data_IF_257215228371
#
_entry.id   IF_257215228371
#
_cell.length_a   1.000
_cell.length_b   1.000
_cell.length_c   1.000
_cell.angle_alpha   90.00
_cell.angle_beta   90.00
_cell.angle_gamma   90.00
#
_symmetry.space_group_name_H-M   'P 1'
#
loop_
_entity.id
_entity.type
_entity.pdbx_description
1 polymer ?
#
# COMPACT_ATOMS: atom_id res chain seq x y z
N UNK A 1 -19.80 4.13 13.15
CA UNK A 1 -18.43 4.10 12.92
C UNK A 1 -18.09 4.39 11.36
N UNK A 2 -17.42 4.39 11.05
CA UNK A 2 -16.56 4.70 9.72
C UNK A 2 -15.65 3.89 9.24
N UNK A 3 -15.76 3.10 8.39
CA UNK A 3 -14.71 2.00 8.16
C UNK A 3 -14.66 1.66 6.21
N UNK A 4 -13.42 1.65 6.23
CA UNK A 4 -13.37 1.62 4.60
C UNK A 4 -13.28 -0.33 4.56
N UNK A 5 -14.59 -0.91 2.91
CA UNK A 5 -14.70 -1.96 2.96
C UNK A 5 -14.58 -2.62 1.09
N UNK A 6 -14.28 -3.62 1.28
CA UNK A 6 -14.34 -4.07 -0.23
C UNK A 6 -15.90 -4.67 -0.37
N UNK A 7 -16.60 -4.31 0.37
CA UNK A 7 -18.16 -5.02 0.11
C UNK A 7 -18.64 -4.62 -1.37
N UNK A 8 -18.63 -3.49 -1.69
CA UNK A 8 -19.25 -3.54 -3.37
C UNK A 8 -18.13 -3.61 -4.12
N UNK A 9 -16.88 -4.45 -4.27
CA UNK A 9 -15.93 -4.51 -4.80
C UNK A 9 -14.82 -3.65 -5.18
N UNK A 10 -15.31 -2.32 -4.48
CA UNK A 10 -14.43 -1.75 -4.83
C UNK A 10 -13.87 -1.05 -2.90
N UNK A 11 -12.74 -0.88 -3.06
CA UNK A 11 -12.17 -0.18 -1.51
C UNK A 11 -12.85 1.38 -1.54
N UNK A 12 -14.08 1.25 -0.70
CA UNK A 12 -14.82 2.81 -0.45
C UNK A 12 -15.28 2.47 0.52
N UNK A 13 -15.75 3.77 1.48
CA UNK A 13 -16.12 4.22 2.31
C UNK A 13 -17.59 3.53 2.66
N UNK A 14 -17.66 3.33 4.27
CA UNK A 14 -18.85 2.66 4.50
C UNK A 14 -18.97 3.55 6.00
N UNK A 15 -20.28 3.48 6.86
CA UNK A 15 -20.91 4.17 7.76
C UNK A 15 -21.59 3.09 8.30
N UNK A 16 -21.22 2.64 9.28
CA UNK A 16 -21.98 1.66 10.77
C UNK A 16 -22.67 2.45 11.37
N UNK A 17 -23.96 2.43 11.64
CA UNK A 17 -25.16 2.97 12.44
C UNK A 17 -25.31 1.95 13.47
N UNK A 18 -25.44 2.00 14.58
CA UNK A 18 -25.77 1.41 16.06
C UNK A 18 -27.29 1.66 16.32
N UNK A 19 -28.18 1.27 16.15
CA UNK A 19 -29.76 2.29 16.38
C UNK A 19 -30.28 0.21 17.56
N UNK A 20 -30.24 0.57 18.75
CA UNK A 20 -31.38 -0.66 19.33
C UNK A 20 -30.86 -1.64 19.40
N UNK A 21 -29.40 -1.48 19.25
CA UNK A 21 -28.16 -3.18 19.42
C UNK A 21 -28.47 -3.93 18.12
N UNK A 22 -29.02 -3.25 16.88
CA UNK A 22 -29.05 -3.48 16.12
C UNK A 22 -28.06 -2.54 14.64
N UNK A 23 -26.62 -3.50 14.58
CA UNK A 23 -25.66 -2.76 13.42
C UNK A 23 -26.43 -2.79 11.91
N UNK A 24 -26.30 -1.33 11.14
CA UNK A 24 -26.59 -1.38 9.88
C UNK A 24 -25.46 -0.73 9.12
N UNK A 25 -24.95 -1.43 8.36
CA UNK A 25 -24.09 -0.59 7.47
C UNK A 25 -24.29 -0.49 6.15
N UNK A 26 -24.05 0.72 5.84
CA UNK A 26 -24.23 1.61 4.05
C UNK A 26 -22.87 2.20 3.64
N UNK A 27 -22.98 2.09 2.30
CA UNK A 27 -21.97 2.95 1.44
C UNK A 27 -22.01 4.47 1.71
N UNK A 28 -21.12 4.75 2.11
CA UNK A 28 -21.10 6.37 1.93
C UNK A 28 -21.57 6.37 0.90
N UNK A 29 -21.40 6.55 -0.33
CA UNK A 29 -22.19 7.28 -1.66
C UNK A 29 -23.22 7.13 -2.11
N UNK A 30 -23.65 5.86 -1.91
CA UNK A 30 -24.80 5.21 -2.21
C UNK A 30 -25.82 6.18 -1.39
N UNK A 31 -25.47 6.55 -0.03
CA UNK A 31 -26.61 7.26 0.80
C UNK A 31 -26.43 8.93 0.66
N UNK A 32 -25.20 8.81 0.28
CA UNK A 32 -25.08 10.76 -0.03
C UNK A 32 -25.12 10.97 -1.50
N UNK A 33 -25.06 10.17 -2.93
CA UNK A 33 -24.91 10.31 -4.17
C UNK A 33 -23.48 11.24 -3.78
N UNK A 34 -22.83 11.02 -3.63
CA UNK A 34 -21.31 11.63 -3.34
C UNK A 34 -20.17 11.69 -4.68
N UNK A 35 -20.75 9.87 -5.65
CA UNK A 35 -20.39 10.00 -7.47
C UNK A 35 -20.92 8.56 -7.49
N UNK A 36 -20.90 8.21 -8.42
CA UNK A 36 -21.33 6.72 -9.58
C UNK A 36 -19.98 6.43 -10.42
N UNK A 37 -19.21 5.46 -10.37
CA UNK A 37 -18.09 4.70 -10.73
C UNK A 37 -17.31 4.52 -10.15
N UNK A 38 -15.64 3.76 -10.99
CA UNK A 38 -15.05 3.51 -10.28
C UNK A 38 -14.53 4.49 -9.50
N UNK A 39 -13.63 3.95 -8.31
CA UNK A 39 -13.11 5.30 -7.28
C UNK A 39 -12.51 4.22 -5.83
N UNK A 40 -11.76 4.45 -5.49
CA UNK A 40 -10.88 3.97 -4.38
C UNK A 40 -11.29 5.20 -3.27
N UNK A 41 -11.96 5.13 -1.74
CA UNK A 41 -11.98 6.33 -0.64
C UNK A 41 -11.22 5.39 0.37
N UNK A 42 -10.48 6.53 1.47
CA UNK A 42 -9.60 6.13 2.63
C UNK A 42 -9.46 7.14 3.40
N UNK A 43 -9.06 7.02 4.66
CA UNK A 43 -9.25 7.89 5.91
C UNK A 43 -10.20 8.80 6.37
N UNK A 44 -11.75 8.58 6.27
CA UNK A 44 -13.03 8.75 7.01
C UNK A 44 -12.53 9.42 8.22
N UNK A 45 -13.13 10.84 8.66
CA UNK A 45 -13.07 11.47 9.26
C UNK A 45 -14.26 12.64 9.23
N UNK A 46 -14.84 12.42 10.82
CA UNK A 46 -15.93 13.61 10.85
C UNK A 46 -15.41 14.87 11.79
N UNK A 47 -15.71 15.87 10.72
CA UNK A 47 -15.43 17.11 11.31
C UNK A 47 -16.73 18.30 11.58
N UNK A 48 -16.86 18.75 13.07
CA UNK A 48 -17.57 19.16 13.28
C UNK A 48 -18.94 19.06 13.59
N UNK A 49 -19.38 17.01 13.54
CA UNK A 49 -20.67 16.75 13.76
C UNK A 49 -21.05 16.69 12.18
N UNK A 50 -21.05 17.59 11.38
CA UNK A 50 -21.88 17.97 10.25
C UNK A 50 -20.98 17.84 8.45
N UNK A 51 -19.54 17.27 8.95
CA UNK A 51 -18.68 17.28 7.73
C UNK A 51 -18.19 15.75 7.50
N UNK A 52 -18.07 15.17 6.75
CA UNK A 52 -17.31 13.80 6.62
C UNK A 52 -15.75 14.29 5.66
N UNK A 53 -14.60 14.31 6.11
CA UNK A 53 -13.48 14.59 4.88
C UNK A 53 -12.93 13.41 5.11
N UNK A 54 -12.49 12.81 3.81
CA UNK A 54 -11.90 11.89 3.17
C UNK A 54 -11.04 11.91 2.20
N UNK A 55 -10.05 10.95 1.73
CA UNK A 55 -9.38 11.21 0.32
C UNK A 55 -10.40 9.97 -0.55
N UNK A 56 -10.08 10.88 -1.72
CA UNK A 56 -10.66 9.95 -2.70
C UNK A 56 -9.50 9.72 -4.42
N UNK A 57 -10.15 8.85 -4.87
CA UNK A 57 -9.27 8.73 -6.31
C UNK A 57 -10.73 9.19 -7.83
N UNK A 58 -11.36 9.62 -7.43
CA UNK A 58 -12.70 10.33 -8.14
C UNK A 58 -12.28 10.72 -9.29
N UNK A 59 -11.57 11.82 -8.72
CA UNK A 59 -10.64 12.94 -10.06
C UNK A 59 -9.83 12.41 -10.90
N UNK A 60 -9.89 12.20 -12.22
CA UNK A 60 -9.36 12.04 -13.22
C UNK A 60 -7.41 12.49 -13.17
N UNK A 61 -6.53 11.39 -12.82
CA UNK A 61 -5.35 12.20 -13.24
C UNK A 61 -5.09 13.49 -14.22
N UNK A 62 -4.33 14.40 -13.90
CA UNK A 62 -3.72 15.17 -15.05
C UNK A 62 -3.50 14.68 -16.44
N UNK A 63 -2.30 13.77 -15.93
CA UNK A 63 -1.45 13.05 -17.12
C UNK A 63 -1.25 11.66 -16.47
N UNK A 64 -0.88 10.82 -17.61
CA UNK A 64 -1.04 9.67 -17.54
C UNK A 64 0.36 9.62 -16.44
N UNK A 65 0.55 7.95 -15.65
CA UNK A 65 1.44 7.80 -14.54
C UNK A 65 1.46 8.40 -13.47
N UNK A 66 0.26 9.72 -13.34
CA UNK A 66 0.34 10.63 -12.06
C UNK A 66 -0.77 10.04 -11.19
N UNK A 67 -0.42 10.00 -9.87
CA UNK A 67 -1.80 10.30 -9.04
C UNK A 67 -2.73 10.57 -9.51
N UNK A 68 -3.74 10.55 -8.27
CA UNK A 68 -5.44 11.49 -8.67
C UNK A 68 -6.16 11.50 -7.40
N UNK A 69 -5.67 11.43 -6.21
CA UNK A 69 -5.93 11.03 -4.79
C UNK A 69 -5.93 12.86 -4.41
N UNK A 70 -7.35 12.99 -3.65
CA UNK A 70 -7.66 14.19 -3.84
C UNK A 70 -8.29 14.26 -1.97
N UNK A 71 -8.45 15.48 -1.17
CA UNK A 71 -9.16 15.13 -0.23
C UNK A 71 -10.17 16.49 -0.47
N UNK A 72 -11.61 15.62 -0.26
CA UNK A 72 -12.80 16.07 0.23
C UNK A 72 -13.49 15.97 0.84
N UNK A 73 -14.38 17.18 1.53
CA UNK A 73 -15.40 17.39 2.53
C UNK A 73 -16.94 17.39 1.86
N UNK A 74 -17.52 16.51 2.50
CA UNK A 74 -18.96 16.54 2.46
C UNK A 74 -20.46 17.24 3.41
N UNK A 75 -20.34 17.48 3.78
CA UNK A 75 -21.87 17.76 4.25
C UNK A 75 -22.75 16.94 4.98
N UNK A 76 -23.16 16.34 5.75
CA UNK A 76 -23.90 14.97 5.62
C UNK A 76 -24.90 15.37 6.15
N UNK A 77 -25.50 16.82 6.18
CA UNK A 77 -26.82 17.42 6.15
C UNK A 77 -27.17 17.22 4.69
N UNK A 78 -26.80 18.10 4.06
CA UNK A 78 -27.09 18.89 2.63
C UNK A 78 -26.49 17.73 1.60
N UNK A 79 -25.77 16.62 1.47
CA UNK A 79 -24.68 16.29 0.81
C UNK A 79 -24.07 16.38 0.01
N UNK A 80 -23.87 17.86 0.02
CA UNK A 80 -23.12 18.61 -0.90
C UNK A 80 -20.99 18.29 -0.44
N UNK A 81 -20.90 17.83 -1.48
CA UNK A 81 -19.40 17.82 -1.69
C UNK A 81 -18.29 19.05 -2.19
N UNK A 82 -17.33 19.32 -1.53
CA UNK A 82 -16.33 20.33 -2.00
C UNK A 82 -14.79 19.29 -1.92
N UNK A 83 -13.95 19.97 -2.85
CA UNK A 83 -12.72 19.61 -3.01
C UNK A 83 -11.88 20.64 -2.09
N UNK A 84 -10.78 19.95 -0.99
CA UNK A 84 -10.13 20.67 0.18
C UNK A 84 -8.94 20.96 -0.23
N UNK A 85 -8.36 20.06 -1.43
CA UNK A 85 -6.95 20.43 -1.80
C UNK A 85 -6.44 21.07 -3.16
N UNK A 86 -5.39 21.22 -3.71
CA UNK A 86 -5.79 22.09 -4.71
C UNK A 86 -5.99 21.18 -5.81
N UNK A 87 -6.41 21.52 -7.58
CA UNK A 87 -6.74 20.53 -8.56
C UNK A 87 -4.77 20.24 -8.71
N UNK A 88 -4.42 19.40 -9.82
CA UNK A 88 -3.63 19.17 -10.58
C UNK A 88 -2.27 18.87 -9.40
N UNK A 89 -2.78 18.41 -8.09
CA UNK A 89 -1.87 17.94 -7.31
C UNK A 89 -2.43 16.24 -6.96
N UNK A 90 -1.57 15.66 -6.36
CA UNK A 90 -2.04 14.22 -5.44
C UNK A 90 -1.51 14.61 -3.75
N UNK A 91 -2.75 14.17 -3.21
CA UNK A 91 -2.87 14.05 -1.76
C UNK A 91 -2.72 12.91 -1.07
N UNK A 92 -2.14 12.78 0.08
CA UNK A 92 -1.83 11.21 0.21
C UNK A 92 -1.89 11.47 2.28
N UNK A 93 -2.46 10.18 2.39
CA UNK A 93 -2.52 10.60 4.12
C UNK A 93 -3.21 11.50 5.15
N UNK A 94 -4.08 11.69 4.83
CA UNK A 94 -4.75 13.02 4.99
C UNK A 94 -5.18 12.68 6.96
N UNK A 95 -4.63 13.50 7.37
CA UNK A 95 -4.73 13.68 9.00
C UNK A 95 -5.64 14.92 9.59
N UNK A 96 -6.65 14.79 10.31
CA UNK A 96 -7.62 16.12 11.04
C UNK A 96 -6.94 16.21 11.98
N UNK A 97 -6.93 17.45 12.85
CA UNK A 97 -6.48 18.23 14.11
C UNK A 97 -7.68 17.59 14.80
N UNK A 98 -7.23 17.38 16.14
CA UNK A 98 -8.69 17.31 17.25
C UNK A 98 -10.15 17.81 17.34
N UNK A 99 -9.69 19.23 17.10
CA UNK A 99 -11.20 20.39 16.56
C UNK A 99 -11.72 20.01 15.09
N UNK A 100 -11.22 19.03 14.34
CA UNK A 100 -11.57 19.20 12.95
C UNK A 100 -11.47 19.71 12.10
N UNK A 101 -11.00 21.22 12.53
CA UNK A 101 -10.63 22.67 11.70
C UNK A 101 -9.49 22.64 10.53
N UNK A 102 -8.84 21.77 10.99
CA UNK A 102 -7.76 21.44 9.84
C UNK A 102 -7.49 20.52 9.63
N UNK A 103 -7.03 19.92 7.99
CA UNK A 103 -6.60 18.99 7.98
C UNK A 103 -4.92 18.78 7.11
N UNK A 104 -3.89 18.26 7.67
CA UNK A 104 -2.43 17.96 7.08
C UNK A 104 -2.81 16.75 6.11
N UNK A 105 -2.38 16.86 5.06
CA UNK A 105 -1.80 16.04 4.21
C UNK A 105 -0.61 16.15 2.97
N UNK A 106 0.33 14.80 2.79
CA UNK A 106 1.51 14.98 2.47
C UNK A 106 1.64 15.01 0.76
N UNK A 107 1.55 16.32 0.41
CA UNK A 107 1.14 15.61 -1.07
C UNK A 107 2.56 16.36 -2.13
N UNK A 108 2.63 16.28 -3.38
CA UNK A 108 3.37 16.94 -4.25
C UNK A 108 3.19 17.75 -4.89
N UNK A 109 1.99 19.02 -4.24
CA UNK A 109 1.96 20.21 -4.09
C UNK A 109 3.62 20.80 -4.16
N UNK A 110 4.53 21.70 -5.22
CA UNK A 110 5.89 22.54 -5.29
C UNK A 110 6.59 21.24 -5.46
N UNK A 111 6.45 20.41 -5.95
CA UNK A 111 6.66 19.35 -6.99
C UNK A 111 6.84 19.17 -8.20
N UNK A 112 7.68 20.05 -9.08
CA UNK A 112 7.81 20.01 -10.48
C UNK A 112 7.30 18.55 -10.88
N UNK A 113 6.82 18.51 -11.83
CA UNK A 113 5.58 17.32 -12.87
C UNK A 113 5.21 16.13 -12.03
N UNK A 114 5.03 16.76 -10.76
CA UNK A 114 4.32 15.35 -9.61
C UNK A 114 5.22 14.73 -9.29
N UNK A 115 4.66 13.31 -9.30
CA UNK A 115 5.15 12.26 -8.45
C UNK A 115 6.52 11.70 -9.86
N UNK A 116 7.61 11.35 -9.96
CA UNK A 116 8.31 10.94 -10.58
C UNK A 116 8.66 9.27 -10.65
N UNK A 117 7.77 8.71 -10.33
CA UNK A 117 7.83 7.18 -10.32
C UNK A 117 8.70 6.70 -8.68
N UNK A 118 9.05 7.86 -7.88
CA UNK A 118 9.48 7.09 -6.55
C UNK A 118 8.91 5.97 -5.67
N UNK A 119 8.99 5.05 -5.23
CA UNK A 119 8.32 4.13 -4.70
C UNK A 119 8.36 3.88 -3.46
N UNK A 120 10.14 3.86 -2.73
CA UNK A 120 9.86 4.00 -1.15
C UNK A 120 10.14 5.64 -0.39
N UNK A 121 10.50 6.77 -0.75
CA UNK A 121 10.67 8.08 -0.82
C UNK A 121 9.88 8.87 -1.99
N UNK A 122 8.72 8.97 -1.31
CA UNK A 122 7.96 9.47 -2.86
C UNK A 122 8.19 11.27 -2.39
N UNK A 123 9.06 11.36 -1.44
CA UNK A 123 9.89 13.31 -1.42
C UNK A 123 8.14 13.69 -1.36
N UNK A 124 7.25 13.80 -0.99
CA UNK A 124 6.20 14.88 -0.55
C UNK A 124 6.24 15.43 0.18
N UNK A 125 5.67 16.95 0.80
CA UNK A 125 5.54 17.96 1.63
C UNK A 125 4.47 18.01 2.58
N UNK A 126 4.75 18.20 3.68
CA UNK A 126 3.10 18.70 4.22
C UNK A 126 2.74 19.74 4.00
N UNK A 127 1.42 19.74 4.39
CA UNK A 127 0.47 21.27 3.88
C UNK A 127 -0.59 21.05 4.76
N UNK A 128 -0.86 21.89 5.60
CA UNK A 128 -1.82 21.99 6.36
C UNK A 128 -3.23 23.05 5.75
N UNK A 129 -4.49 22.35 5.68
CA UNK A 129 -5.60 23.61 5.38
C UNK A 129 -6.69 23.66 6.02
N UNK A 130 -7.31 24.66 6.45
CA UNK A 130 -8.46 24.62 6.83
C UNK A 130 -9.74 23.80 6.12
N UNK A 131 -10.03 22.79 6.86
CA UNK A 131 -11.83 22.42 6.48
C UNK A 131 -12.56 23.06 5.98
N UNK A 132 -12.70 24.27 6.73
CA UNK A 132 -14.24 25.49 6.59
C UNK A 132 -13.01 26.15 5.76
N UNK A 133 -13.91 26.82 4.80
CA UNK A 133 -13.75 28.68 4.16
C UNK A 133 -12.91 29.95 4.85
N UNK A 134 -11.85 30.41 4.44
CA UNK A 134 -11.34 30.25 3.60
C UNK A 134 -10.14 28.95 3.18
N UNK A 135 -10.05 28.74 2.01
CA UNK A 135 -9.45 27.28 2.20
C UNK A 135 -7.86 28.28 2.22
N UNK A 136 -6.78 27.85 3.44
CA UNK A 136 -5.61 28.36 2.97
C UNK A 136 -4.68 27.10 3.21
N UNK A 137 -3.74 26.58 2.10
CA UNK A 137 -3.06 25.87 2.52
C UNK A 137 -1.76 26.13 2.76
N UNK A 138 -1.03 25.92 3.86
CA UNK A 138 0.58 25.87 4.18
C UNK A 138 1.25 25.08 4.34
N UNK A 139 2.29 25.42 3.28
CA UNK A 139 3.33 24.36 3.30
C UNK A 139 4.28 24.72 5.15
N UNK A 140 4.05 23.31 5.75
CA UNK A 140 4.48 23.47 7.33
C UNK A 140 6.12 22.52 7.29
N UNK A 141 6.35 21.71 6.53
CA UNK A 141 7.34 20.62 6.84
C UNK A 141 7.35 20.35 5.47
N UNK A 142 9.20 20.07 4.87
CA UNK A 142 9.93 19.57 3.42
C UNK A 142 9.91 18.37 3.71
N UNK A 143 9.48 17.67 2.17
CA UNK A 143 10.28 15.95 2.52
C UNK A 143 9.57 15.32 3.74
N UNK A 144 8.41 15.24 4.08
CA UNK A 144 7.40 14.47 4.95
C UNK A 144 6.48 13.81 4.14
N UNK A 145 6.02 12.60 5.12
CA UNK A 145 5.21 11.53 4.94
C UNK A 145 4.12 11.72 6.04
N UNK A 146 3.04 11.37 5.72
CA UNK A 146 2.50 10.66 6.86
C UNK A 146 1.87 11.16 7.96
N UNK A 147 1.01 12.52 7.60
CA UNK A 147 1.29 13.14 8.94
C UNK A 147 0.08 12.75 10.21
N UNK A 148 0.07 13.00 11.21
CA UNK A 148 -0.79 12.94 12.40
C UNK A 148 -0.41 13.98 13.95
N UNK A 149 -1.72 13.96 13.76
CA UNK A 149 -2.19 15.60 15.32
C UNK A 149 -1.71 14.40 15.90
N UNK A 150 -1.00 15.53 17.41
CA UNK A 150 -0.92 15.51 19.00
C UNK A 150 -1.58 16.65 19.49
N UNK A 151 -1.61 17.83 18.78
CA UNK A 151 -2.60 19.00 19.33
C UNK A 151 -2.86 19.82 18.31
N UNK A 152 -3.72 20.68 18.66
CA UNK A 152 -3.49 21.69 17.50
C UNK A 152 -2.78 22.23 16.83
N UNK A 153 -1.78 22.32 17.23
CA UNK A 153 -0.49 22.97 16.77
C UNK A 153 0.65 22.21 16.70
N UNK A 154 1.12 20.54 17.01
CA UNK A 154 1.55 19.59 17.03
C UNK A 154 1.16 18.31 15.93
N UNK A 155 2.46 18.52 14.95
CA UNK A 155 2.15 17.09 14.36
C UNK A 155 2.88 16.01 13.95
N UNK A 156 2.93 15.12 13.92
CA UNK A 156 4.03 13.99 14.32
C UNK A 156 3.78 13.55 12.45
N UNK A 157 5.06 13.16 11.69
CA UNK A 157 4.94 12.24 10.58
C UNK A 157 6.95 11.79 10.34
N UNK A 158 6.71 11.14 9.55
CA UNK A 158 7.92 10.63 9.30
C UNK A 158 8.62 11.05 7.78
N UNK A 159 9.70 10.65 7.61
CA UNK A 159 10.92 11.27 6.90
C UNK A 159 12.19 10.77 6.68
N UNK A 160 12.38 10.05 5.47
CA UNK A 160 13.57 9.20 4.89
C UNK A 160 14.93 10.17 5.38
N UNK A 161 15.99 9.61 6.05
CA UNK A 161 16.99 10.18 6.08
C UNK A 161 18.30 9.54 6.28
N UNK A 162 19.33 9.50 5.50
CA UNK A 162 20.36 8.55 4.61
C UNK A 162 19.52 6.88 4.14
N UNK A 163 20.08 6.03 4.84
CA UNK A 163 19.32 4.81 5.04
C UNK A 163 18.23 4.94 5.50
N UNK A 164 17.57 5.23 6.35
CA UNK A 164 16.88 5.05 7.50
C UNK A 164 15.40 5.51 7.65
N UNK A 165 14.61 5.53 8.00
CA UNK A 165 13.22 6.65 8.43
C UNK A 165 13.09 6.87 9.67
N UNK A 166 12.90 8.31 9.57
CA UNK A 166 12.76 8.17 11.03
C UNK A 166 11.33 9.30 11.15
N UNK A 167 10.64 9.00 12.17
CA UNK A 167 9.76 10.03 13.07
C UNK A 167 9.87 11.30 14.13
N UNK A 168 8.90 12.62 13.59
CA UNK A 168 9.76 13.91 13.89
C UNK A 168 8.72 14.37 14.14
N UNK A 169 8.67 15.19 15.23
CA UNK A 169 7.35 16.30 15.55
C UNK A 169 7.89 17.11 14.89
N UNK A 170 6.63 18.47 14.74
CA UNK A 170 6.80 19.95 14.43
C UNK A 170 6.08 20.50 14.96
N UNK A 171 6.06 21.63 15.76
CA UNK A 171 5.24 22.49 16.30
C UNK A 171 4.90 23.47 15.06
N UNK A 172 4.12 24.19 15.02
CA UNK A 172 3.33 24.86 14.10
C UNK A 172 2.94 26.38 14.38
N UNK A 173 2.23 26.47 15.68
CA UNK A 173 1.80 27.16 16.28
C UNK A 173 2.56 28.57 16.59
N UNK A 174 4.11 28.56 16.93
CA UNK A 174 5.00 29.28 17.42
C UNK A 174 5.28 30.46 16.01
N UNK A 175 4.99 30.80 14.85
CA UNK A 175 5.40 31.54 13.90
C UNK A 175 6.71 30.65 13.02
N UNK A 176 7.32 30.03 13.50
CA UNK A 176 8.32 29.34 13.26
C UNK A 176 8.15 27.69 13.62
N UNK A 177 8.34 26.93 12.21
CA UNK A 177 7.80 25.48 12.48
C UNK A 177 9.27 24.90 13.10
N UNK A 178 9.47 24.56 14.21
CA UNK A 178 10.88 23.75 14.83
C UNK A 178 10.36 22.36 14.82
N UNK A 179 11.09 21.81 14.18
CA UNK A 179 11.51 20.26 13.88
C UNK A 179 12.19 19.31 14.60
N UNK A 180 11.75 18.28 15.17
CA UNK A 180 12.53 17.84 16.31
C UNK A 180 12.21 15.89 16.24
N UNK A 181 13.81 15.35 15.55
CA UNK A 181 13.40 13.75 15.73
C UNK A 181 13.20 13.07 17.43
N UNK A 182 12.26 12.27 17.00
CA UNK A 182 11.54 11.65 18.20
C UNK A 182 12.03 10.06 18.33
N UNK A 183 12.48 9.52 16.97
CA UNK A 183 12.97 8.07 17.57
C UNK A 183 14.71 8.31 16.98
N UNK A 184 15.28 6.63 17.51
CA UNK A 184 16.52 6.96 17.82
C UNK A 184 17.32 7.09 16.44
N UNK A 185 18.79 7.40 15.60
CA UNK A 185 19.31 7.15 14.74
C UNK A 185 19.25 5.35 15.04
N UNK A 186 20.01 5.26 13.62
CA UNK A 186 20.36 3.72 13.21
C UNK A 186 19.00 2.67 13.48
N UNK A 187 17.81 2.84 13.58
CA UNK A 187 16.33 2.44 13.01
C UNK A 187 16.12 2.92 12.23
N UNK A 188 14.96 1.99 11.28
CA UNK A 188 13.44 2.42 10.35
C UNK A 188 12.53 2.56 11.62
N UNK A 189 11.79 4.00 11.51
CA UNK A 189 10.38 4.52 12.21
C UNK A 189 9.90 5.13 11.18
N UNK A 190 8.16 4.06 11.05
CA UNK A 190 7.14 4.65 10.03
C UNK A 190 5.94 4.66 11.03
N UNK A 191 5.26 5.33 9.78
CA UNK A 191 3.54 5.20 9.97
C UNK A 191 2.97 5.57 11.88
N UNK A 192 3.68 6.91 12.10
CA UNK A 192 3.01 7.41 13.79
C UNK A 192 1.32 7.69 13.35
N UNK A 193 1.21 6.81 14.97
CA UNK A 193 -0.04 7.95 15.31
C UNK A 193 0.30 8.46 16.57
N UNK A 194 -0.18 10.02 16.48
CA UNK A 194 -0.50 10.50 17.65
C UNK A 194 -1.20 10.19 18.42
N UNK A 195 -0.54 10.83 19.97
CA UNK A 195 -1.12 9.82 21.44
C UNK A 195 -1.54 11.35 21.61
N UNK A 196 -1.03 12.19 21.81
CA UNK A 196 -0.86 13.48 22.56
C UNK A 196 0.61 14.53 21.91
N UNK A 197 0.75 15.34 22.43
CA UNK A 197 2.00 16.99 22.00
C UNK A 197 3.19 16.19 22.33
N UNK A 198 3.60 14.84 22.99
CA UNK A 198 4.98 14.68 23.28
C UNK A 198 4.84 13.12 23.12
N UNK A 199 3.46 12.54 22.77
CA UNK A 199 3.97 11.15 22.78
C UNK A 199 2.89 10.08 21.53
N UNK A 200 4.31 9.37 20.89
CA UNK A 200 3.45 8.94 19.59
C UNK A 200 3.89 7.32 19.24
N UNK A 201 2.58 6.22 18.74
CA UNK A 201 3.24 5.21 18.46
C UNK A 201 3.56 5.14 17.22
N UNK A 202 4.46 4.40 16.95
CA UNK A 202 5.34 3.98 15.47
C UNK A 202 5.64 2.70 15.56
N UNK A 203 5.44 2.62 14.46
CA UNK A 203 6.16 1.14 13.92
C UNK A 203 7.59 1.06 13.44
N UNK A 204 8.59 0.71 14.02
CA UNK A 204 9.82 0.43 13.87
C UNK A 204 10.55 -1.09 13.30
N UNK A 205 11.65 -1.48 12.95
CA UNK A 205 12.17 -2.27 12.45
C UNK A 205 14.35 -2.30 12.99
N UNK A 206 13.79 -2.42 13.86
CA UNK A 206 15.44 -2.29 14.20
C UNK A 206 16.90 -2.65 13.71
N UNK A 207 16.60 -3.41 12.95
CA UNK A 207 17.79 -4.40 12.08
C UNK A 207 17.29 -4.56 10.79
N UNK A 208 17.84 -4.02 9.51
CA UNK A 208 17.12 -4.80 8.22
C UNK A 208 17.71 -5.94 8.31
N UNK A 209 16.66 -6.74 7.17
CA UNK A 209 16.88 -8.10 6.83
C UNK A 209 17.30 -8.25 5.31
N UNK A 210 17.56 -9.37 5.09
CA UNK A 210 17.91 -9.89 3.37
C UNK A 210 16.63 -11.02 3.28
N UNK A 211 16.25 -10.75 2.34
CA UNK A 211 15.23 -11.92 2.03
C UNK A 211 15.46 -12.76 1.67
N UNK A 212 17.02 -13.69 1.95
CA UNK A 212 17.36 -14.93 2.13
C UNK A 212 17.63 -14.74 3.80
N UNK A 213 17.40 -14.58 4.68
CA UNK A 213 17.73 -14.46 5.81
C UNK A 213 16.87 -14.98 6.81
N UNK A 214 17.10 -16.10 7.57
CA UNK A 214 16.33 -16.56 8.77
C UNK A 214 16.24 -15.37 9.63
N UNK A 215 15.03 -14.50 10.28
CA UNK A 215 14.68 -13.09 10.82
C UNK A 215 15.29 -13.59 12.07
N UNK A 216 16.35 -12.70 12.70
CA UNK A 216 16.03 -12.79 14.52
C UNK A 216 15.17 -11.24 14.69
N UNK A 217 14.49 -11.33 16.16
CA UNK A 217 13.58 -10.54 16.73
C UNK A 217 13.66 -8.99 16.26
N UNK A 218 15.13 -8.52 16.15
CA UNK A 218 15.20 -7.13 15.85
C UNK A 218 14.91 -6.92 14.74
N UNK A 219 14.86 -7.65 13.36
CA UNK A 219 14.52 -7.74 12.17
C UNK A 219 12.97 -7.79 11.78
N UNK A 220 11.93 -7.79 12.89
CA UNK A 220 10.79 -7.76 12.82
C UNK A 220 10.10 -6.66 13.07
N UNK A 221 9.32 -5.90 12.22
CA UNK A 221 8.84 -4.83 12.64
C UNK A 221 7.52 -4.71 13.71
N UNK A 222 7.42 -4.01 14.61
CA UNK A 222 7.03 -3.81 16.17
C UNK A 222 6.60 -2.37 16.39
N UNK A 223 5.81 -2.17 16.69
CA UNK A 223 4.98 -1.40 17.30
C UNK A 223 5.26 -0.55 18.88
N UNK A 224 5.95 0.59 18.73
CA UNK A 224 6.49 1.18 20.40
C UNK A 224 6.05 2.48 19.96
N UNK A 225 5.94 3.05 21.44
CA UNK A 225 5.91 4.47 22.21
C UNK A 225 6.88 4.63 22.34
N UNK A 226 6.82 6.64 21.38
CA UNK A 226 8.31 7.16 22.08
C UNK A 226 7.54 8.51 22.60
N UNK A 227 8.14 8.97 23.40
CA UNK A 227 7.64 10.54 24.27
C UNK A 227 8.81 11.15 23.99
N UNK A 228 8.62 12.63 23.88
CA UNK A 228 9.75 13.42 23.52
C UNK A 228 10.57 14.15 25.31
N UNK A 229 9.03 13.73 26.07
CA UNK A 229 9.95 14.13 27.45
C UNK A 229 10.03 12.71 28.48
N UNK A 230 10.26 12.04 27.75
CA UNK A 230 9.98 10.00 29.07
C UNK A 230 10.36 9.14 27.93
N UNK A 231 10.16 8.12 29.15
CA UNK A 231 10.46 6.45 28.39
C UNK A 231 9.75 6.20 27.62
N UNK A 232 10.32 5.29 26.60
CA UNK A 232 9.71 4.70 25.34
C UNK A 232 9.50 3.66 25.64
N UNK A 233 8.74 2.98 24.76
CA UNK A 233 7.67 1.61 25.25
C UNK A 233 7.85 0.29 24.15
N UNK A 234 8.00 -0.36 24.41
CA UNK A 234 8.01 -1.56 23.43
C UNK A 234 6.59 -2.09 23.62
N UNK A 235 5.39 -2.26 22.94
CA UNK A 235 4.58 -3.18 22.75
C UNK A 235 4.58 -4.01 22.25
N UNK A 236 4.52 -4.40 20.90
CA UNK A 236 4.57 -5.69 20.08
C UNK A 236 5.57 -6.65 20.40
N UNK A 237 7.19 -6.35 20.48
CA UNK A 237 8.03 -6.90 20.85
C UNK A 237 7.35 -7.78 21.87
N UNK A 238 7.12 -7.51 23.03
CA UNK A 238 7.11 -8.28 24.33
C UNK A 238 5.57 -9.09 24.47
N UNK A 239 4.80 -8.83 23.17
CA UNK A 239 4.15 -9.76 23.12
C UNK A 239 3.65 -10.81 22.09
N UNK A 240 4.64 -10.51 20.95
CA UNK A 240 4.68 -11.52 19.75
C UNK A 240 6.19 -10.87 18.95
N UNK A 241 7.26 -11.54 19.61
CA UNK A 241 8.58 -10.91 19.14
C UNK A 241 8.98 -10.99 17.73
N UNK A 242 8.42 -12.52 17.08
CA UNK A 242 8.40 -13.29 15.67
C UNK A 242 7.50 -12.83 15.22
N UNK A 243 7.24 -11.76 14.63
CA UNK A 243 5.82 -11.49 13.88
C UNK A 243 5.61 -10.15 13.49
N UNK A 244 5.61 -9.72 12.16
CA UNK A 244 5.08 -7.94 11.62
C UNK A 244 4.06 -7.84 12.46
N UNK A 245 4.43 -6.42 12.35
CA UNK A 245 2.90 -5.41 13.27
C UNK A 245 3.06 -4.26 12.31
N UNK A 246 1.88 -3.70 11.38
CA UNK A 246 1.98 -2.61 11.00
C UNK A 246 0.90 -1.40 11.14
N UNK A 247 1.42 -0.45 10.85
CA UNK A 247 0.51 1.42 11.56
C UNK A 247 -0.08 0.70 12.35
N UNK A 248 0.27 0.95 13.30
CA UNK A 248 -0.55 1.52 14.84
C UNK A 248 -1.60 2.61 14.29
N UNK A 249 -2.50 2.49 15.27
CA UNK A 249 -3.62 3.52 15.23
C UNK A 249 -4.45 3.54 16.88
N UNK A 250 -4.25 4.84 17.16
CA UNK A 250 -4.66 5.28 18.76
C UNK A 250 -6.27 5.19 18.54
N UNK A 251 -6.58 4.55 19.58
CA UNK A 251 -8.38 5.03 19.99
C UNK A 251 -8.46 5.39 21.31
N UNK A 252 -10.04 5.55 21.83
CA UNK A 252 -10.28 5.95 22.77
C UNK A 252 -9.81 7.20 23.62
N UNK A 253 -9.17 8.16 22.79
CA UNK A 253 -8.54 9.22 23.00
C UNK A 253 -6.54 8.95 24.11
N UNK A 254 -6.51 8.37 23.00
CA UNK A 254 -4.56 8.03 23.48
C UNK A 254 -5.05 6.54 24.48
N UNK A 255 -6.11 5.92 24.71
CA UNK A 255 -6.15 5.33 25.89
C UNK A 255 -5.59 3.54 25.13
N UNK A 256 -6.08 3.45 23.68
CA UNK A 256 -5.55 2.38 23.27
C UNK A 256 -4.65 2.03 22.19
N UNK A 257 -4.11 1.48 21.77
CA UNK A 257 -2.96 1.29 20.64
C UNK A 257 -3.65 0.18 20.10
N UNK A 258 -4.15 -0.11 18.86
CA UNK A 258 -4.38 -0.94 18.01
C UNK A 258 -3.29 -0.83 16.75
N UNK A 259 -2.96 -2.22 16.01
CA UNK A 259 -2.44 -2.19 15.38
C UNK A 259 -2.83 -3.63 13.89
N UNK A 260 -1.93 -3.76 12.65
CA UNK A 260 -2.25 -4.93 11.97
C UNK A 260 -0.90 -5.29 12.17
N UNK A 261 -1.68 -6.87 11.86
CA UNK A 261 -0.77 -8.07 11.88
C UNK A 261 -0.69 -8.83 10.84
N UNK A 262 0.41 -9.34 10.42
CA UNK A 262 0.31 -10.40 9.52
C UNK A 262 0.20 -11.88 10.03
N UNK A 263 -0.63 -12.67 9.87
CA UNK A 263 -0.84 -14.44 10.47
C UNK A 263 0.37 -15.03 9.75
N UNK A 264 0.79 -14.99 9.00
CA UNK A 264 1.91 -15.51 8.11
C UNK A 264 2.82 -17.14 9.14
N UNK A 265 2.43 -16.77 10.04
CA UNK A 265 3.04 -17.73 11.47
C UNK A 265 1.55 -18.77 11.53
N UNK A 266 0.53 -18.36 10.98
CA UNK A 266 -0.54 -19.54 11.24
C UNK A 266 -0.84 -19.92 9.64
N UNK A 267 0.39 -19.81 9.10
CA UNK A 267 0.22 -20.85 7.46
C UNK A 267 1.36 -21.51 7.50
N UNK A 268 0.65 -22.88 7.50
CA UNK A 268 2.10 -23.69 7.02
C UNK A 268 2.22 -24.12 6.19
N UNK A 269 3.53 -24.65 5.59
CA UNK A 269 3.99 -24.49 4.23
C UNK A 269 2.91 -25.49 3.49
N UNK A 270 3.01 -25.28 2.87
CA UNK A 270 1.77 -25.50 1.55
C UNK A 270 0.10 -25.44 2.36
N UNK A 271 -0.41 -24.81 3.38
CA UNK A 271 -1.81 -24.67 3.74
C UNK A 271 -2.42 -23.38 1.96
N UNK A 272 -3.12 -23.64 1.88
CA UNK A 272 -3.23 -23.22 0.77
C UNK A 272 -4.40 -21.87 1.56
N UNK A 273 -3.72 -20.80 0.97
CA UNK A 273 -4.42 -19.34 0.87
C UNK A 273 -5.91 -20.18 0.47
N UNK A 274 -7.41 -20.08 0.87
CA UNK A 274 -8.38 -20.61 0.51
C UNK A 274 -8.80 -19.85 -0.78
N UNK A 275 -8.16 -19.04 -1.42
CA UNK A 275 -8.65 -18.59 -2.60
C UNK A 275 -6.59 -18.17 -3.32
N UNK A 276 -6.28 -19.34 -4.21
CA UNK A 276 -5.18 -19.19 -5.06
C UNK A 276 -5.83 -18.70 -6.42
N UNK A 277 -6.95 -18.38 -6.86
CA UNK A 277 -7.36 -17.83 -7.56
C UNK A 277 -9.14 -17.07 -7.37
N UNK A 278 -9.50 -15.88 -7.55
CA UNK A 278 -10.64 -15.28 -7.55
C UNK A 278 -10.94 -14.15 -8.31
N UNK A 279 -11.96 -14.54 -9.17
CA UNK A 279 -12.80 -13.25 -10.01
C UNK A 279 -12.65 -12.04 -8.81
N UNK A 280 -12.45 -10.79 -9.31
CA UNK A 280 -13.17 -9.23 -8.32
C UNK A 280 -13.93 -9.18 -9.31
N UNK A 281 -15.04 -8.65 -8.94
CA UNK A 281 -15.96 -7.55 -9.86
C UNK A 281 -14.69 -6.73 -10.54
N UNK A 282 -15.33 -6.43 -11.62
CA UNK A 282 -14.87 -5.11 -12.08
C UNK A 282 -15.85 -3.90 -12.36
N UNK A 283 -15.43 -2.74 -12.11
CA UNK A 283 -16.86 -1.47 -11.69
C UNK A 283 -16.43 -1.10 -13.62
N UNK A 284 -16.17 -1.68 -14.06
CA UNK A 284 -15.94 -1.80 -15.65
C UNK A 284 -16.13 -3.19 -16.49
N UNK A 285 -17.25 -3.02 -17.55
CA UNK A 285 -17.76 -3.95 -17.73
C UNK A 285 -16.96 -4.79 -18.42
N UNK A 286 -16.26 -4.46 -18.87
CA UNK A 286 -15.68 -4.95 -20.18
C UNK A 286 -14.07 -5.13 -19.74
N UNK A 287 -13.84 -5.06 -18.48
CA UNK A 287 -13.01 -5.63 -17.66
C UNK A 287 -12.68 -6.53 -16.89
N UNK A 288 -11.67 -7.90 -17.14
CA UNK A 288 -11.96 -9.01 -15.83
C UNK A 288 -11.22 -8.28 -14.76
N UNK A 289 -11.18 -8.71 -13.62
CA UNK A 289 -10.00 -8.19 -12.50
C UNK A 289 -9.97 -10.33 -11.49
N UNK A 290 -8.53 -10.35 -11.90
CA UNK A 290 -8.44 -11.59 -11.10
C UNK A 290 -7.30 -11.15 -10.02
N UNK A 291 -7.14 -12.34 -9.14
CA UNK A 291 -6.62 -12.33 -7.80
C UNK A 291 -5.98 -13.44 -7.91
N UNK A 292 -4.65 -13.32 -7.95
CA UNK A 292 -3.54 -15.03 -7.85
C UNK A 292 -2.62 -15.11 -6.78
N UNK A 293 -2.42 -15.79 -5.99
CA UNK A 293 -1.84 -16.42 -4.98
C UNK A 293 -0.27 -16.03 -5.40
N UNK A 294 0.73 -15.31 -6.53
CA UNK A 294 1.91 -15.38 -6.77
C UNK A 294 2.03 -14.06 -7.09
N UNK A 295 2.71 -13.47 -8.26
CA UNK A 295 3.54 -11.99 -8.86
C UNK A 295 3.52 -12.99 -10.18
N UNK A 296 3.50 -11.85 -11.29
CA UNK A 296 3.54 -11.93 -12.91
C UNK A 296 2.73 -12.69 -13.44
N UNK A 297 1.38 -12.46 -13.31
CA UNK A 297 0.71 -13.19 -13.72
C UNK A 297 0.21 -13.05 -14.94
N UNK A 298 0.30 -13.96 -16.30
CA UNK A 298 0.13 -13.65 -17.52
C UNK A 298 -0.99 -14.53 -18.19
N UNK A 299 -1.59 -14.04 -19.00
CA UNK A 299 -2.49 -15.48 -20.07
C UNK A 299 -1.91 -16.13 -21.10
N UNK A 300 -2.40 -17.02 -21.41
CA UNK A 300 -2.48 -17.44 -22.56
C UNK A 300 -3.05 -16.75 -23.62
N UNK A 301 -3.10 -17.12 -24.85
CA UNK A 301 -3.48 -15.91 -25.81
C UNK A 301 -5.06 -16.21 -26.23
N UNK A 302 -5.55 -17.30 -25.51
CA UNK A 302 -7.05 -17.62 -25.48
C UNK A 302 -7.27 -17.21 -24.08
N UNK A 303 -6.61 -17.24 -23.04
CA UNK A 303 -7.29 -16.82 -21.60
C UNK A 303 -7.74 -18.50 -21.22
N UNK A 304 -7.30 -19.12 -21.57
CA UNK A 304 -7.86 -20.64 -20.77
C UNK A 304 -7.10 -20.72 -19.90
N UNK A 305 -6.04 -20.58 -19.61
CA UNK A 305 -4.69 -20.43 -18.81
C UNK A 305 -4.05 -19.26 -18.47
N UNK A 306 -3.90 -19.46 -16.90
CA UNK A 306 -2.92 -18.39 -16.12
C UNK A 306 -1.71 -19.04 -15.63
N UNK A 307 -0.23 -18.00 -16.08
CA UNK A 307 0.95 -18.25 -15.40
C UNK A 307 1.12 -17.32 -14.37
N UNK A 308 2.05 -17.83 -13.20
CA UNK A 308 2.16 -16.83 -11.97
C UNK A 308 3.54 -17.49 -11.51
N UNK A 309 4.03 -16.64 -11.09
CA UNK A 309 4.99 -17.47 -9.88
C UNK A 309 4.93 -17.37 -8.56
N UNK A 310 5.48 -18.07 -7.59
CA UNK A 310 5.55 -17.67 -6.07
C UNK A 310 5.87 -16.51 -5.71
N UNK A 311 5.24 -16.47 -4.71
CA UNK A 311 6.39 -15.08 -3.98
C UNK A 311 7.62 -15.24 -3.83
N UNK A 312 7.83 -16.60 -3.26
CA UNK A 312 9.64 -16.95 -3.51
C UNK A 312 10.55 -17.14 -4.52
N UNK A 313 9.59 -17.00 -5.43
CA UNK A 313 10.70 -17.11 -6.78
C UNK A 313 11.42 -18.49 -7.29
N UNK A 314 10.41 -19.26 -6.78
CA UNK A 314 10.78 -20.55 -6.49
C UNK A 314 9.81 -21.56 -8.31
N UNK A 315 9.08 -21.08 -8.42
CA UNK A 315 8.25 -22.13 -9.16
C UNK A 315 7.23 -21.08 -10.00
N UNK A 316 7.15 -21.40 -10.94
CA UNK A 316 6.21 -21.47 -12.07
C UNK A 316 4.79 -22.28 -12.01
N UNK A 317 3.64 -21.60 -11.80
CA UNK A 317 2.43 -22.65 -11.72
C UNK A 317 1.69 -21.95 -12.90
N UNK A 318 0.94 -23.02 -13.39
CA UNK A 318 0.23 -23.00 -14.37
C UNK A 318 -1.40 -22.83 -13.84
N UNK A 319 -2.28 -22.27 -13.65
CA UNK A 319 -3.68 -22.68 -13.49
C UNK A 319 -4.97 -22.56 -14.55
N UNK A 320 -5.66 -23.23 -14.62
CA UNK A 320 -6.84 -23.52 -15.82
C UNK A 320 -8.14 -24.10 -15.22
N UNK A 321 -9.55 -24.47 -15.85
CA UNK A 321 -10.31 -25.33 -15.06
C UNK A 321 -9.96 -26.31 -14.49
N UNK A 322 -9.12 -27.29 -14.65
CA UNK A 322 -8.43 -28.47 -13.46
C UNK A 322 -8.15 -27.91 -12.38
N UNK A 323 -7.61 -26.83 -12.15
CA UNK A 323 -6.75 -26.28 -10.81
C UNK A 323 -5.56 -25.25 -11.07
N UNK A 324 -4.77 -25.71 -10.05
CA UNK A 324 -3.25 -24.92 -10.16
C UNK A 324 -2.26 -26.52 -10.44
N UNK A 325 -0.97 -26.33 -10.88
CA UNK A 325 0.05 -26.90 -11.23
C UNK A 325 1.18 -26.21 -11.48
N UNK A 326 2.62 -27.07 -10.77
CA UNK A 326 3.67 -26.03 -11.11
C UNK A 326 4.51 -26.85 -12.33
N UNK A 327 4.80 -26.06 -13.31
CA UNK A 327 5.86 -26.69 -14.73
C UNK A 327 6.89 -26.37 -14.81
N UNK A 328 7.67 -25.42 -13.72
CA UNK A 328 8.95 -25.53 -13.81
C UNK A 328 9.32 -25.05 -11.93
N UNK A 329 9.96 -25.78 -11.28
CA UNK A 329 10.59 -25.31 -9.83
C UNK A 329 12.15 -25.46 -9.62
N UNK A 330 13.00 -24.56 -9.46
CA UNK A 330 14.37 -24.53 -9.28
C UNK A 330 15.02 -23.80 -7.19
N UNK A 331 14.52 -24.19 -6.50
CA UNK A 331 15.06 -23.23 -5.76
C UNK A 331 14.50 -22.02 -5.03
N UNK A 332 15.03 -21.26 -4.14
CA UNK A 332 14.06 -20.15 -3.64
C UNK A 332 15.19 -18.95 -4.85
N UNK A 333 14.34 -18.15 -5.17
CA UNK A 333 14.59 -16.80 -5.97
C UNK A 333 15.97 -17.22 -7.15
N UNK A 334 15.10 -17.94 -8.02
CA UNK A 334 15.48 -18.30 -9.55
C UNK A 334 14.75 -18.09 -10.42
N UNK A 335 13.29 -18.19 -10.46
CA UNK A 335 12.65 -17.70 -11.81
C UNK A 335 11.26 -16.94 -11.28
N UNK A 336 11.34 -15.89 -12.35
CA UNK A 336 10.13 -14.14 -12.34
C UNK A 336 10.09 -14.58 -14.17
N UNK A 337 8.82 -13.37 -13.90
CA UNK A 337 8.23 -13.08 -15.22
C UNK A 337 7.94 -13.91 -16.01
N UNK A 338 7.15 -15.11 -15.94
CA UNK A 338 6.65 -15.71 -16.86
C UNK A 338 5.68 -15.05 -18.81
N UNK A 339 6.21 -15.56 -19.09
CA UNK A 339 5.07 -14.71 -20.46
C UNK A 339 4.73 -15.53 -21.53
N UNK A 340 3.58 -15.90 -21.45
CA UNK A 340 3.09 -17.21 -22.80
C UNK A 340 3.50 -16.22 -24.54
N UNK A 341 3.82 -17.18 -25.29
CA UNK A 341 4.03 -17.05 -27.11
C UNK A 341 2.28 -16.52 -26.81
N UNK A 342 2.50 -15.37 -27.94
CA UNK A 342 1.61 -14.44 -28.04
C UNK A 342 1.14 -15.19 -29.57
N UNK A 343 1.46 -16.16 -30.22
CA UNK A 343 1.26 -17.10 -31.65
C UNK A 343 0.31 -18.80 -30.56
N UNK A 344 -0.53 -18.47 -30.89
CA UNK A 344 -1.85 -19.21 -30.03
C UNK A 344 -0.96 -20.59 -30.29
N UNK A 345 -0.09 -21.15 -31.24
CA UNK A 345 0.06 -22.45 -31.93
C UNK A 345 1.27 -22.81 -31.08
N UNK A 346 1.98 -22.20 -30.10
CA UNK A 346 2.99 -22.20 -29.66
C UNK A 346 3.25 -22.58 -28.34
N UNK A 347 2.75 -23.58 -27.57
CA UNK A 347 3.13 -24.37 -26.44
C UNK A 347 4.01 -23.83 -25.23
N UNK A 348 4.35 -22.30 -25.25
CA UNK A 348 5.70 -22.36 -24.81
C UNK A 348 5.84 -20.98 -23.62
N UNK A 349 5.77 -21.36 -22.42
CA UNK A 349 6.30 -19.98 -21.59
C UNK A 349 7.94 -19.47 -21.37
N UNK A 350 7.98 -18.33 -21.85
CA UNK A 350 9.45 -17.87 -21.77
C UNK A 350 9.64 -17.12 -20.41
N UNK A 351 10.67 -17.50 -19.73
CA UNK A 351 11.09 -16.63 -18.41
C UNK A 351 12.04 -16.54 -18.32
N UNK A 352 12.19 -15.57 -16.82
CA UNK A 352 13.68 -15.25 -16.85
C UNK A 352 13.85 -16.43 -15.48
N UNK A 353 15.27 -16.81 -15.72
CA UNK A 353 16.05 -18.01 -14.63
C UNK A 353 17.27 -17.74 -14.20
N UNK A 354 17.33 -16.71 -12.81
CA UNK A 354 18.50 -16.55 -11.94
C UNK A 354 18.00 -15.66 -11.02
N UNK A 355 18.67 -14.99 -10.47
CA UNK A 355 18.55 -14.47 -8.73
C UNK A 355 17.75 -12.94 -9.50
N UNK A 356 16.32 -13.15 -8.72
CA UNK A 356 15.73 -11.78 -8.81
C UNK A 356 16.03 -10.20 -8.71
N UNK A 357 15.95 -9.06 -9.45
CA UNK A 357 16.56 -8.03 -8.74
C UNK A 357 17.75 -8.05 -9.07
N UNK A 358 18.81 -9.22 -8.74
CA UNK A 358 20.31 -8.42 -8.44
C UNK A 358 20.98 -8.15 -9.87
N UNK A 359 21.15 -7.15 -9.89
CA UNK A 359 22.13 -6.58 -11.24
C UNK A 359 23.16 -6.99 -11.29
N UNK A 360 24.20 -7.54 -10.01
CA UNK A 360 25.11 -8.12 -10.54
C UNK A 360 25.10 -9.63 -10.75
N UNK A 361 24.48 -10.55 -10.68
CA UNK A 361 23.89 -11.96 -10.89
C UNK A 361 23.64 -12.21 -12.50
N UNK A 362 24.10 -12.99 -12.97
CA UNK A 362 23.77 -13.67 -14.09
C UNK A 362 22.13 -13.35 -14.19
N UNK A 363 21.25 -13.50 -15.32
CA UNK A 363 20.17 -13.54 -15.53
C UNK A 363 19.45 -13.99 -17.06
N UNK A 364 19.55 -15.29 -17.41
CA UNK A 364 19.02 -15.15 -18.65
C UNK A 364 17.29 -15.49 -19.06
N UNK A 365 16.95 -14.98 -20.17
CA UNK A 365 15.69 -15.92 -20.59
C UNK A 365 15.58 -17.03 -21.22
N UNK A 366 14.62 -17.80 -20.93
CA UNK A 366 14.62 -19.06 -20.87
C UNK A 366 12.78 -19.74 -21.47
N UNK A 367 12.97 -20.60 -22.23
CA UNK A 367 11.79 -21.34 -22.90
C UNK A 367 11.44 -22.28 -22.02
N UNK A 368 10.45 -22.15 -21.71
CA UNK A 368 9.88 -23.79 -20.61
C UNK A 368 8.23 -24.19 -22.06
N UNK A 369 8.53 -24.99 -22.70
CA UNK A 369 8.21 -25.60 -23.85
C UNK A 369 6.86 -26.58 -23.78
N UNK A 370 5.83 -27.13 -24.48
CA UNK A 370 4.90 -28.03 -24.66
C UNK A 370 4.67 -28.12 -22.70
N UNK A 371 3.97 -26.67 -22.49
CA UNK A 371 3.57 -26.72 -20.89
C UNK A 371 2.02 -27.23 -21.13
N UNK A 372 1.35 -27.59 -22.10
CA UNK A 372 0.07 -27.95 -22.08
C UNK A 372 -0.08 -29.65 -21.96
N UNK A 373 1.28 -30.09 -22.30
CA UNK A 373 1.06 -31.53 -22.58
C UNK A 373 2.26 -32.47 -21.98
N UNK A 374 3.10 -31.69 -20.78
CA UNK A 374 4.26 -32.57 -20.64
C UNK A 374 3.80 -31.79 -18.66
N UNK A 375 4.14 -33.28 -18.24
CA UNK A 375 3.96 -32.99 -16.82
C UNK A 375 5.45 -32.28 -16.19
N UNK A 376 6.29 -32.54 -17.23
CA UNK A 376 7.59 -32.04 -16.68
C UNK A 376 8.41 -31.45 -18.06
N UNK A 377 7.89 -30.31 -18.71
CA UNK A 377 8.13 -29.60 -19.77
C UNK A 377 9.52 -29.03 -19.72
N UNK A 378 10.36 -29.55 -21.05
CA UNK A 378 11.72 -29.03 -20.94
C UNK A 378 11.83 -27.47 -20.98
N UNK A 379 13.12 -27.13 -20.19
CA UNK A 379 13.59 -25.86 -20.48
C UNK A 379 14.94 -25.63 -21.51
N UNK A 380 14.51 -24.54 -22.60
CA UNK A 380 16.08 -24.33 -22.77
C UNK A 380 16.09 -22.83 -22.60
N UNK A 381 17.52 -22.47 -22.63
CA UNK A 381 17.96 -21.06 -22.79
C UNK A 381 18.11 -20.66 -23.85
N UNK A 382 17.56 -19.47 -24.27
CA UNK A 382 17.63 -18.44 -25.20
C UNK A 382 18.60 -17.48 -25.82
N UNK A 383 19.09 -17.31 -24.39
CA UNK A 383 19.78 -15.64 -23.88
C UNK A 383 21.43 -16.05 -23.81
N UNK A 384 22.24 -15.68 -24.07
CA UNK A 384 23.76 -15.76 -23.59
C UNK A 384 23.95 -13.87 -23.07
N UNK A 385 25.08 -13.52 -22.26
CA UNK A 385 24.91 -12.65 -21.83
C UNK A 385 24.72 -12.46 -20.15
N UNK A 386 24.45 -11.26 -20.11
CA UNK A 386 24.59 -10.68 -18.92
C UNK A 386 22.89 -10.01 -18.56
N UNK A 387 22.12 -10.11 -17.49
CA UNK A 387 21.18 -9.42 -16.98
C UNK A 387 20.09 -9.38 -18.02
N UNK A 388 19.94 -10.23 -18.87
CA UNK A 388 18.48 -10.47 -20.20
C UNK A 388 17.23 -10.71 -19.19
N UNK A 389 16.48 -9.67 -19.29
CA UNK A 389 15.43 -9.49 -18.09
C UNK A 389 13.99 -9.45 -18.93
N UNK A 390 12.74 -9.68 -18.48
CA UNK A 390 11.39 -9.52 -19.09
C UNK A 390 11.40 -9.49 -20.25
N UNK A 391 10.95 -11.11 -20.88
CA UNK A 391 10.71 -11.49 -22.04
C UNK A 391 9.42 -10.41 -22.29
N UNK A 392 9.22 -11.00 -23.98
CA UNK A 392 8.30 -10.10 -24.22
C UNK A 392 8.40 -11.35 -25.92
N UNK A 393 7.21 -11.56 -26.33
CA UNK A 393 7.00 -12.08 -27.70
C UNK A 393 6.41 -11.90 -28.71
N UNK A 394 6.88 -11.84 -29.97
CA UNK A 394 6.17 -11.10 -31.12
C UNK A 394 5.15 -11.97 -31.60
N UNK A 395 4.12 -11.23 -32.23
CA UNK A 395 2.83 -12.46 -33.12
C UNK A 395 3.42 -13.59 -33.39
N UNK A 396 4.28 -13.77 -34.36
CA UNK A 396 5.00 -14.92 -34.46
C UNK A 396 5.24 -15.90 -33.24
N UNK A 397 5.59 -15.24 -32.31
CA UNK A 397 6.04 -16.43 -30.81
C UNK A 397 7.43 -16.09 -30.40
N UNK A 398 8.16 -15.58 -31.44
CA UNK A 398 9.96 -15.94 -31.12
C UNK A 398 10.44 -14.44 -30.16
#
# INVERSE_FOLDING_TARGET
MLFVSERGSLKTLHIALRLDDKVTVFGFADVYGTFSGVRMEDSGYISGGDYLVYVTTKDRAADRRQPCTAVYSTNLKTATSERLTPTNTADLSPAMSPSGKLVAVASFQRKDGGWDGEIEDLQTNIFVMNVKRPPGCKLVVRNGGWPTWGSESVLFFHRKVGDFWGVFRVDIGGGSATETRVTPEGITAITPAAINETTVAVATIRQKSGFSDVRVEAQYRHSEIFDTTGANTKITQKIRPKADHFNPFVINGGKRIGYHRAKSEMLQSGDDIPRQFYKLDSPHPDVGLFRVAGVFPTFNRDGSMVSFVDNEFKSVWVADSKGSRIVYGRGADNVFSPVWSQNPDIDTLYVCMGPSFQSKERLDICAIVNVKTSKRPPVQRLTNGFNNAFPSTNPEGN
#
